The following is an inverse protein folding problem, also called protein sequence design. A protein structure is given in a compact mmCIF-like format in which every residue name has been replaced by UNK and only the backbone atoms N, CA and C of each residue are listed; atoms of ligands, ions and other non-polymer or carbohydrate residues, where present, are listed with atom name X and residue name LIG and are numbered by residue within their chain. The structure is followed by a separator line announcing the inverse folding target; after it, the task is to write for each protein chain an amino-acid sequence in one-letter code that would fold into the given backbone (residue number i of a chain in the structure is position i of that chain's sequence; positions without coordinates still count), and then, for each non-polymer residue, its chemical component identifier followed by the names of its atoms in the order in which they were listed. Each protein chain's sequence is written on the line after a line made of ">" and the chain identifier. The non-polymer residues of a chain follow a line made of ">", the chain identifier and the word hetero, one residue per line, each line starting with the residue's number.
data_IF_467409977496
#
_entry.id   IF_467409977496
#
_cell.length_a   1.000
_cell.length_b   1.000
_cell.length_c   1.000
_cell.angle_alpha   90.00
_cell.angle_beta   90.00
_cell.angle_gamma   90.00
#
_symmetry.space_group_name_H-M   'P 1'
#
loop_
_entity.id
_entity.type
_entity.pdbx_description
1 polymer ?
#
# COMPACT_ATOMS: atom_id res chain seq x y z
N UNK A 1 14.15 12.34 44.79
CA UNK A 1 14.75 12.39 43.71
C UNK A 1 15.78 11.21 43.60
N UNK A 2 15.48 10.21 42.76
CA UNK A 2 16.49 8.80 42.70
C UNK A 2 16.88 9.61 40.88
N UNK A 3 17.73 10.28 40.69
CA UNK A 3 18.18 10.78 39.18
C UNK A 3 19.10 9.80 38.83
N UNK A 4 19.20 8.95 37.81
CA UNK A 4 19.91 8.42 36.61
C UNK A 4 21.01 8.51 36.65
N UNK A 5 21.30 7.65 37.67
CA UNK A 5 22.95 6.50 38.42
C UNK A 5 22.91 5.57 37.25
N UNK A 6 21.77 4.85 36.96
CA UNK A 6 21.68 3.97 36.42
C UNK A 6 21.14 3.75 34.85
N UNK A 7 20.93 5.01 34.23
CA UNK A 7 21.05 5.05 32.84
C UNK A 7 21.93 4.60 32.21
N UNK A 8 21.37 3.54 30.95
CA UNK A 8 22.72 2.88 29.89
C UNK A 8 23.37 4.38 29.04
N UNK A 9 23.39 5.52 29.09
CA UNK A 9 23.64 6.63 28.48
C UNK A 9 24.74 7.06 29.07
N UNK A 10 24.53 7.37 30.80
CA UNK A 10 25.36 7.37 31.59
C UNK A 10 26.84 6.55 31.76
N UNK A 11 26.45 5.29 31.85
CA UNK A 11 27.18 4.53 31.71
C UNK A 11 28.24 4.37 30.35
N UNK A 12 27.29 4.22 29.06
CA UNK A 12 28.38 4.28 28.32
C UNK A 12 28.81 5.98 27.73
N UNK A 13 28.70 7.02 29.14
CA UNK A 13 29.10 8.15 28.82
C UNK A 13 28.96 9.23 26.91
N UNK A 14 27.83 8.40 26.85
CA UNK A 14 27.09 9.37 25.18
C UNK A 14 26.00 10.32 25.96
N UNK A 15 26.49 11.18 25.41
CA UNK A 15 25.22 12.78 25.76
C UNK A 15 24.80 12.25 24.05
N UNK A 16 23.53 12.40 23.94
CA UNK A 16 22.36 12.27 23.17
C UNK A 16 22.56 13.47 22.31
N UNK A 17 22.43 13.43 20.85
CA UNK A 17 22.06 14.66 20.01
C UNK A 17 20.98 15.82 20.49
N UNK A 18 20.40 16.35 20.34
CA UNK A 18 19.32 17.60 20.04
C UNK A 18 18.23 17.09 19.06
N UNK A 19 19.22 16.43 17.81
CA UNK A 19 18.12 15.95 17.11
C UNK A 19 17.74 14.06 17.51
N UNK A 20 18.23 13.18 18.45
CA UNK A 20 18.02 12.10 19.35
C UNK A 20 17.22 12.37 20.05
N UNK A 21 16.99 13.79 21.03
CA UNK A 21 16.30 13.85 22.12
C UNK A 21 14.79 14.69 21.60
N UNK A 22 14.45 14.97 20.19
CA UNK A 22 13.49 15.40 19.31
C UNK A 22 13.01 14.37 18.70
N UNK A 23 13.58 13.31 18.73
CA UNK A 23 13.19 12.21 17.38
C UNK A 23 12.23 11.44 18.75
N UNK A 24 13.01 11.00 20.09
CA UNK A 24 12.26 10.44 21.22
C UNK A 24 10.76 10.89 21.32
N UNK A 25 11.39 12.30 21.56
CA UNK A 25 10.08 13.12 22.51
C UNK A 25 8.70 13.31 21.55
N UNK A 26 9.21 13.85 20.42
CA UNK A 26 8.34 14.65 18.90
C UNK A 26 7.98 13.41 18.22
N UNK A 27 8.86 13.11 17.59
CA UNK A 27 8.77 12.27 16.17
C UNK A 27 8.01 11.23 16.52
N UNK A 28 7.14 10.84 17.13
CA UNK A 28 6.52 9.65 17.74
C UNK A 28 5.97 8.75 16.30
N UNK A 29 5.28 9.31 15.50
CA UNK A 29 5.17 8.80 14.41
C UNK A 29 6.38 8.05 13.43
N UNK A 30 7.04 8.40 13.77
CA UNK A 30 8.83 7.58 13.08
C UNK A 30 9.30 6.83 13.96
N UNK A 31 8.48 6.21 15.15
CA UNK A 31 8.76 5.18 15.76
C UNK A 31 8.20 4.08 15.44
N UNK A 32 8.13 3.54 14.30
CA UNK A 32 7.76 2.16 13.48
C UNK A 32 8.07 1.13 14.27
N UNK A 33 9.08 0.74 15.06
CA UNK A 33 9.67 -0.46 15.77
C UNK A 33 8.33 -1.55 16.06
N UNK A 34 7.63 -1.39 16.20
CA UNK A 34 6.57 -2.35 17.24
C UNK A 34 5.45 -2.81 15.69
N UNK A 35 5.34 -1.93 14.88
CA UNK A 35 4.23 -2.72 13.65
C UNK A 35 4.87 -3.83 12.99
N UNK A 36 3.83 -4.63 12.82
CA UNK A 36 4.17 -6.03 12.52
C UNK A 36 5.00 -5.62 11.24
N UNK A 37 4.71 -5.35 9.96
CA UNK A 37 5.76 -5.10 8.94
C UNK A 37 7.24 -4.27 9.25
N UNK A 38 7.14 -3.86 10.48
CA UNK A 38 8.62 -3.85 10.64
C UNK A 38 9.53 -4.71 11.60
N UNK A 39 8.49 -5.63 11.51
CA UNK A 39 9.09 -7.09 12.66
C UNK A 39 9.72 -7.75 11.37
N UNK A 40 11.05 -8.85 12.32
CA UNK A 40 11.70 -9.88 11.85
C UNK A 40 10.59 -10.33 11.16
N UNK A 41 10.52 -11.78 10.43
CA UNK A 41 10.05 -12.52 10.20
C UNK A 41 10.95 -14.29 10.85
N UNK A 42 10.64 -14.51 11.90
CA UNK A 42 11.03 -16.17 12.21
C UNK A 42 11.67 -16.92 11.16
N UNK A 43 10.68 -17.36 9.85
CA UNK A 43 11.23 -17.88 9.33
C UNK A 43 12.75 -17.86 8.18
N UNK A 44 12.80 -16.39 8.74
CA UNK A 44 14.03 -15.65 7.57
C UNK A 44 15.26 -15.15 8.27
N UNK A 45 15.05 -15.39 10.02
CA UNK A 45 16.04 -15.40 10.79
C UNK A 45 17.57 -15.19 10.73
N UNK A 46 17.68 -15.99 10.14
CA UNK A 46 19.03 -16.81 9.74
C UNK A 46 19.51 -16.66 8.04
N UNK A 47 18.25 -15.95 6.92
CA UNK A 47 18.46 -16.02 5.92
C UNK A 47 19.97 -16.14 5.21
N UNK A 48 20.78 -15.03 5.80
CA UNK A 48 21.90 -14.66 5.08
C UNK A 48 23.21 -15.56 5.95
N UNK A 49 22.70 -16.60 6.26
CA UNK A 49 23.54 -17.19 6.50
C UNK A 49 23.36 -18.49 5.59
N UNK A 50 22.21 -19.01 5.89
CA UNK A 50 21.44 -20.27 4.94
C UNK A 50 21.38 -20.04 3.40
N UNK A 51 21.81 -18.33 2.93
CA UNK A 51 21.80 -18.66 1.75
C UNK A 51 22.99 -18.58 0.91
N UNK A 52 24.00 -18.27 1.96
CA UNK A 52 25.58 -17.85 1.52
C UNK A 52 26.09 -19.51 1.39
N UNK A 53 25.40 -20.98 2.13
CA UNK A 53 25.64 -21.69 2.15
C UNK A 53 24.99 -22.58 0.61
N UNK A 54 24.07 -22.40 0.96
CA UNK A 54 22.87 -22.66 -0.01
C UNK A 54 21.77 -21.81 -0.21
N UNK A 55 21.78 -21.48 -1.70
CA UNK A 55 21.07 -20.47 -2.42
C UNK A 55 19.72 -20.70 -2.49
N UNK A 56 19.41 -22.51 -2.72
CA UNK A 56 18.38 -23.39 -3.22
C UNK A 56 17.41 -23.19 -1.23
N UNK A 57 18.28 -23.47 -0.33
CA UNK A 57 18.04 -23.19 1.05
C UNK A 57 16.94 -21.73 1.77
N UNK A 58 17.89 -20.69 0.80
CA UNK A 58 17.55 -19.28 0.96
C UNK A 58 16.51 -18.87 0.20
N UNK A 59 16.28 -19.46 -0.87
CA UNK A 59 14.57 -19.33 -1.49
C UNK A 59 13.93 -20.00 -0.90
N UNK A 60 14.17 -20.98 -0.56
CA UNK A 60 12.69 -21.86 0.44
C UNK A 60 12.49 -21.04 1.44
N UNK A 61 13.41 -20.28 2.22
CA UNK A 61 13.19 -19.79 3.03
C UNK A 61 11.65 -18.17 2.80
N UNK A 62 12.54 -17.79 1.95
CA UNK A 62 11.44 -16.42 1.01
C UNK A 62 10.93 -16.77 0.81
N UNK A 63 10.46 -17.89 0.07
CA UNK A 63 9.12 -18.21 -0.68
C UNK A 63 8.37 -18.53 0.76
N UNK A 64 8.73 -19.49 1.66
CA UNK A 64 7.71 -20.10 2.58
C UNK A 64 6.79 -18.88 3.49
N UNK A 65 7.51 -17.77 3.21
CA UNK A 65 6.85 -16.39 3.88
C UNK A 65 5.75 -16.17 3.06
N UNK A 66 5.71 -16.21 1.59
CA UNK A 66 4.11 -16.36 1.05
C UNK A 66 3.25 -16.86 1.35
N UNK A 67 3.46 -18.11 2.05
CA UNK A 67 2.35 -18.65 2.52
C UNK A 67 1.70 -18.27 3.49
N UNK A 68 2.02 -17.34 4.23
CA UNK A 68 1.69 -16.41 5.24
C UNK A 68 0.20 -15.48 4.66
N UNK A 69 0.98 -15.21 3.58
CA UNK A 69 -0.36 -14.30 2.84
C UNK A 69 -1.56 -15.27 2.34
N UNK A 70 -1.06 -16.58 1.91
CA UNK A 70 -2.58 -17.17 1.69
C UNK A 70 -3.26 -18.31 3.01
N UNK A 71 -2.49 -17.94 3.92
CA UNK A 71 -3.27 -18.03 4.98
C UNK A 71 -3.98 -16.95 5.61
N UNK A 72 -3.49 -15.70 5.39
CA UNK A 72 -4.05 -14.55 6.04
C UNK A 72 -5.07 -14.50 5.16
N UNK A 73 -5.44 -14.81 3.98
CA UNK A 73 -6.43 -14.43 3.10
C UNK A 73 -7.81 -15.16 3.31
N UNK A 74 -7.34 -16.63 3.87
CA UNK A 74 -8.44 -17.60 3.87
C UNK A 74 -9.05 -16.85 5.59
N UNK A 75 -8.06 -16.75 6.20
CA UNK A 75 -8.68 -15.89 7.90
C UNK A 75 -9.67 -14.78 7.56
N UNK A 76 -9.02 -13.60 6.78
CA UNK A 76 -10.05 -12.64 5.77
C UNK A 76 -11.42 -13.24 5.58
N UNK A 77 -11.61 -14.05 4.50
CA UNK A 77 -12.76 -14.39 3.88
C UNK A 77 -13.50 -15.23 5.41
N UNK A 78 -12.63 -15.94 5.87
CA UNK A 78 -14.03 -16.76 7.18
C UNK A 78 -14.27 -15.66 8.40
N UNK A 79 -13.83 -14.66 8.38
CA UNK A 79 -14.37 -13.32 9.23
C UNK A 79 -15.70 -12.94 8.31
N UNK A 80 -17.02 -12.53 9.17
CA UNK A 80 -17.83 -12.36 8.22
C UNK A 80 -17.88 -10.51 8.37
N UNK A 81 -17.31 -10.21 9.88
CA UNK A 81 -17.34 -8.62 9.59
C UNK A 81 -16.07 -8.11 8.24
N UNK A 82 -15.02 -8.87 7.77
CA UNK A 82 -14.14 -8.63 6.87
C UNK A 82 -14.55 -8.66 5.07
N UNK A 83 -15.39 -9.84 5.17
CA UNK A 83 -16.33 -10.31 4.15
C UNK A 83 -17.57 -9.19 3.79
N UNK A 84 -18.39 -8.46 4.84
CA UNK A 84 -19.24 -7.33 4.58
C UNK A 84 -17.80 -6.59 4.21
N UNK A 85 -17.32 -6.10 4.78
CA UNK A 85 -16.60 -4.81 4.29
C UNK A 85 -15.96 -4.67 3.19
N UNK A 86 -15.09 -6.42 2.50
CA UNK A 86 -15.13 -6.51 0.70
C UNK A 86 -15.80 -6.39 0.14
N UNK A 87 -17.49 -6.46 0.55
CA UNK A 87 -18.52 -6.53 -0.54
C UNK A 87 -18.87 -5.14 -0.52
N UNK A 88 -19.06 -4.45 0.79
CA UNK A 88 -19.18 -2.95 0.42
C UNK A 88 -17.83 -2.09 -0.74
N UNK A 89 -17.01 -2.55 -0.43
CA UNK A 89 -16.23 -1.78 -0.97
C UNK A 89 -16.30 -2.02 -2.64
N UNK A 90 -16.73 -3.57 -2.97
CA UNK A 90 -16.89 -3.90 -4.57
C UNK A 90 -18.61 -3.24 -4.86
N UNK A 91 -19.25 -2.93 -4.13
CA UNK A 91 -20.62 -2.44 -3.78
C UNK A 91 -20.15 -0.85 -4.46
N UNK A 92 -19.36 -0.56 -3.55
CA UNK A 92 -19.12 1.28 -3.95
C UNK A 92 -18.47 1.43 -5.36
N UNK A 93 -17.33 0.29 -5.70
CA UNK A 93 -16.58 0.55 -7.04
C UNK A 93 -17.98 -0.01 -8.07
N UNK A 94 -19.09 -0.72 -7.85
CA UNK A 94 -19.98 -1.12 -9.09
C UNK A 94 -20.97 0.28 -9.44
N UNK A 95 -21.15 0.93 -7.99
CA UNK A 95 -22.40 2.16 -8.02
C UNK A 95 -21.35 3.17 -8.60
N UNK A 96 -19.88 3.27 -8.17
CA UNK A 96 -19.23 4.47 -8.92
C UNK A 96 -19.36 4.43 -10.73
N UNK A 97 -19.15 3.00 -11.02
CA UNK A 97 -19.13 2.43 -12.77
C UNK A 97 -20.64 3.31 -13.08
N UNK A 98 -21.60 2.98 -12.51
CA UNK A 98 -22.66 3.07 -12.71
C UNK A 98 -23.24 4.11 -12.94
N UNK A 99 -22.64 5.40 -11.99
CA UNK A 99 -23.22 6.80 -11.69
C UNK A 99 -22.11 7.78 -12.69
N UNK A 100 -20.97 6.97 -13.45
CA UNK A 100 -19.70 7.55 -14.14
C UNK A 100 -18.97 8.33 -13.59
N UNK A 101 -18.63 7.69 -12.24
CA UNK A 101 -17.62 8.48 -10.70
C UNK A 101 -16.29 7.53 -11.31
N UNK A 102 -15.09 8.33 -10.92
CA UNK A 102 -14.15 8.37 -10.64
C UNK A 102 -13.37 7.43 -9.40
N UNK A 103 -12.57 6.29 -9.86
CA UNK A 103 -12.33 5.36 -8.87
C UNK A 103 -10.86 5.39 -8.98
N UNK A 104 -10.77 5.85 -7.69
CA UNK A 104 -8.86 6.23 -7.36
C UNK A 104 -7.92 5.42 -6.71
N UNK A 105 -7.03 4.43 -7.07
CA UNK A 105 -5.93 4.23 -6.01
C UNK A 105 -4.98 4.51 -5.91
N UNK A 106 -4.59 5.35 -4.90
CA UNK A 106 -3.27 6.26 -4.17
C UNK A 106 -2.06 4.99 -3.51
N UNK A 107 -0.94 5.30 -3.63
CA UNK A 107 0.15 4.77 -2.89
C UNK A 107 1.60 5.39 -3.30
N UNK A 108 2.49 5.25 -2.34
CA UNK A 108 3.85 5.68 -2.53
C UNK A 108 4.79 4.22 -2.66
N UNK A 109 5.56 4.61 -3.41
CA UNK A 109 6.84 3.48 -3.63
C UNK A 109 6.40 2.50 -4.80
N UNK A 110 6.81 1.31 -3.71
CA UNK A 110 5.92 0.08 -4.56
C UNK A 110 4.91 0.28 -4.62
N UNK A 111 3.81 0.69 -3.97
CA UNK A 111 1.87 0.66 -3.51
C UNK A 111 1.81 1.59 -4.98
N UNK A 112 2.29 2.55 -4.82
CA UNK A 112 2.25 3.65 -6.13
C UNK A 112 1.97 2.77 -7.16
N UNK A 113 3.57 2.19 -7.67
CA UNK A 113 3.15 1.12 -8.89
C UNK A 113 2.29 -0.12 -8.99
N UNK A 114 2.16 -0.35 -7.89
CA UNK A 114 0.88 -1.34 -7.87
C UNK A 114 -0.35 -0.49 -8.53
N UNK A 115 -1.05 0.64 -7.99
CA UNK A 115 -1.80 1.19 -7.94
C UNK A 115 -1.74 1.58 -9.92
N UNK A 116 -0.75 2.05 -10.12
CA UNK A 116 -0.65 2.02 -11.70
C UNK A 116 -0.50 1.02 -12.33
N UNK A 117 -0.33 -0.43 -11.82
CA UNK A 117 -0.35 -1.64 -12.68
C UNK A 117 -1.78 -2.32 -12.65
N UNK A 118 -2.60 -1.78 -11.75
CA UNK A 118 -4.17 -1.67 -11.67
C UNK A 118 -4.96 -1.00 -12.37
N UNK A 119 -4.43 -0.20 -12.75
CA UNK A 119 -4.73 0.84 -14.07
C UNK A 119 -4.60 0.52 -15.56
N UNK A 120 -3.47 0.29 -15.57
CA UNK A 120 -2.74 -0.04 -16.86
C UNK A 120 -2.77 -1.35 -17.40
N UNK A 121 -2.42 -2.12 -16.88
CA UNK A 121 -2.33 -3.67 -16.92
C UNK A 121 -3.45 -4.67 -16.46
N UNK A 122 -4.36 -4.11 -15.79
CA UNK A 122 -5.33 -4.65 -15.39
C UNK A 122 -7.05 -4.54 -15.97
N UNK A 123 -7.38 -3.02 -15.84
CA UNK A 123 -8.49 -2.18 -15.08
C UNK A 123 -8.72 -2.31 -16.91
N UNK A 124 -7.85 -1.48 -17.43
CA UNK A 124 -7.73 -0.94 -19.25
C UNK A 124 -7.91 -2.15 -20.11
N UNK A 125 -6.94 -3.19 -20.13
CA UNK A 125 -7.14 -4.66 -20.75
C UNK A 125 -8.19 -5.26 -20.82
N UNK A 126 -8.56 -5.21 -19.15
CA UNK A 126 -9.92 -6.06 -19.63
C UNK A 126 -11.01 -5.58 -19.76
N UNK A 127 -11.39 -4.11 -19.71
CA UNK A 127 -12.83 -3.68 -19.93
C UNK A 127 -12.63 -3.35 -21.79
N UNK A 128 -11.35 -3.29 -22.63
CA UNK A 128 -11.22 -3.42 -23.80
C UNK A 128 -11.40 -4.65 -24.10
N UNK A 129 -11.30 -5.59 -24.02
CA UNK A 129 -11.75 -7.02 -24.36
C UNK A 129 -13.17 -7.48 -23.82
N UNK A 130 -13.57 -6.88 -23.08
CA UNK A 130 -15.45 -6.83 -22.98
C UNK A 130 -15.82 -6.05 -24.10
N UNK A 131 -15.39 -5.31 -24.10
CA UNK A 131 -16.48 -4.28 -25.33
C UNK A 131 -16.12 -5.13 -26.65
N UNK A 132 -14.74 -5.96 -27.02
CA UNK A 132 -14.90 -6.72 -28.05
C UNK A 132 -15.48 -7.33 -27.77
N UNK A 133 -16.66 -8.29 -26.87
CA UNK A 133 -17.06 -9.08 -27.13
C UNK A 133 -18.14 -9.13 -26.80
N UNK A 134 -19.40 -10.22 -27.76
CA UNK A 134 -20.64 -10.38 -27.17
C UNK A 134 -21.57 -9.94 -26.00
N UNK A 135 -20.37 -9.39 -24.66
CA UNK A 135 -20.67 -9.02 -23.09
C UNK A 135 -20.96 -7.95 -23.46
N UNK A 136 -20.82 -7.06 -24.04
CA UNK A 136 -20.39 -5.37 -24.40
C UNK A 136 -21.72 -5.04 -24.82
N UNK A 137 -22.71 -5.70 -25.77
CA UNK A 137 -23.81 -5.49 -25.98
C UNK A 137 -25.11 -5.37 -24.72
N UNK A 138 -25.11 -6.68 -23.99
CA UNK A 138 -25.61 -6.71 -23.22
C UNK A 138 -25.38 -5.62 -21.81
N UNK A 139 -23.93 -5.06 -21.66
CA UNK A 139 -23.43 -4.49 -20.66
C UNK A 139 -23.65 -2.52 -20.94
N UNK A 140 -23.71 -2.44 -22.19
CA UNK A 140 -23.52 -0.97 -22.73
C UNK A 140 -24.66 0.24 -22.22
N UNK A 141 -25.66 -0.38 -21.85
CA UNK A 141 -27.23 0.63 -21.84
C UNK A 141 -26.76 0.42 -20.11
N UNK A 142 -25.71 0.31 -19.61
CA UNK A 142 -25.84 0.17 -18.02
C UNK A 142 -24.35 0.88 -17.16
N UNK A 143 -23.49 0.80 -18.55
CA UNK A 143 -22.56 0.88 -18.04
C UNK A 143 -21.90 2.22 -19.28
N UNK A 144 -20.73 3.15 -19.01
CA UNK A 144 -20.27 3.78 -19.36
C UNK A 144 -19.22 3.99 -20.36
N UNK A 145 -19.70 4.77 -21.74
CA UNK A 145 -18.56 3.94 -23.16
C UNK A 145 -17.08 4.35 -22.58
N UNK A 146 -16.92 5.12 -21.57
CA UNK A 146 -15.65 5.88 -21.24
C UNK A 146 -15.13 4.94 -19.58
N UNK A 147 -15.61 3.40 -20.04
CA UNK A 147 -15.70 2.81 -18.58
C UNK A 147 -14.20 2.26 -18.41
N UNK A 148 -13.09 2.26 -19.51
CA UNK A 148 -11.77 1.90 -18.90
C UNK A 148 -10.74 3.18 -18.51
N UNK A 149 -11.56 4.49 -18.70
CA UNK A 149 -10.91 5.31 -18.06
C UNK A 149 -11.11 6.09 -16.56
N UNK A 150 -12.41 5.37 -15.90
CA UNK A 150 -12.98 5.63 -14.44
C UNK A 150 -11.98 5.07 -13.61
N UNK A 151 -10.90 3.99 -13.87
CA UNK A 151 -10.22 3.84 -12.80
C UNK A 151 -8.57 4.25 -13.10
N UNK A 152 -8.32 5.19 -12.07
CA UNK A 152 -6.62 5.95 -11.79
C UNK A 152 -5.90 5.67 -10.91
N UNK A 153 -4.54 5.18 -11.05
CA UNK A 153 -3.70 4.47 -10.40
C UNK A 153 -3.02 5.91 -10.31
N UNK A 154 -2.63 6.06 -8.85
CA UNK A 154 -1.70 7.12 -8.37
C UNK A 154 -0.81 7.41 -7.85
N UNK A 155 0.23 7.29 -8.17
CA UNK A 155 1.98 7.43 -7.51
C UNK A 155 2.27 9.13 -7.01
N UNK A 156 2.67 9.16 -5.74
CA UNK A 156 2.91 9.99 -4.80
C UNK A 156 4.65 10.33 -5.59
N UNK A 157 4.33 11.40 -6.25
CA UNK A 157 5.79 11.49 -7.08
C UNK A 157 6.54 11.90 -8.46
N UNK A 158 4.55 11.04 -9.02
CA UNK A 158 4.53 11.14 -10.90
C UNK A 158 5.46 10.62 -11.60
N UNK A 159 6.06 10.61 -12.48
CA UNK A 159 6.79 10.26 -13.71
C UNK A 159 8.21 9.82 -13.28
N UNK A 160 8.70 10.62 -12.29
CA UNK A 160 10.12 10.64 -11.59
C UNK A 160 9.88 9.61 -10.78
N UNK A 161 8.79 9.06 -9.94
CA UNK A 161 8.60 7.38 -9.47
C UNK A 161 9.02 6.56 -9.72
N UNK A 162 8.42 6.85 -11.19
CA UNK A 162 8.50 5.48 -11.41
C UNK A 162 9.87 4.65 -12.25
N UNK A 163 10.88 5.59 -12.05
CA UNK A 163 12.32 4.91 -12.56
C UNK A 163 13.13 5.20 -11.27
N UNK A 164 12.89 5.78 -10.62
CA UNK A 164 13.58 6.33 -9.15
C UNK A 164 12.81 6.87 -8.21
N UNK A 165 13.34 6.01 -6.97
CA UNK A 165 12.98 5.97 -6.01
C UNK A 165 13.14 7.24 -5.10
N UNK A 166 11.74 8.17 -4.66
CA UNK A 166 11.71 9.38 -3.79
C UNK A 166 11.36 9.42 -2.84
N UNK A 167 12.20 8.87 -1.84
CA UNK A 167 11.97 8.53 -0.50
C UNK A 167 11.82 9.92 0.25
N UNK A 168 10.65 9.83 1.06
CA UNK A 168 10.45 11.14 1.81
C UNK A 168 9.21 12.03 1.17
N UNK A 169 8.81 11.84 -0.12
CA UNK A 169 7.58 12.24 -0.30
C UNK A 169 6.49 11.77 0.23
N UNK A 170 6.50 10.58 0.80
CA UNK A 170 5.52 9.52 1.57
C UNK A 170 5.19 10.22 2.57
N UNK A 171 6.58 11.02 3.38
CA UNK A 171 5.85 11.86 4.78
C UNK A 171 5.35 13.17 4.87
N UNK A 172 5.24 13.69 3.63
CA UNK A 172 4.33 15.01 2.86
C UNK A 172 3.03 15.04 2.98
N UNK A 173 2.06 15.24 4.37
CA UNK A 173 0.69 14.71 3.55
C UNK A 173 0.18 16.23 3.04
N UNK A 174 0.77 17.50 2.66
CA UNK A 174 0.93 18.58 1.72
C UNK A 174 0.18 17.75 0.53
N UNK A 175 1.37 16.75 -0.16
CA UNK A 175 1.37 15.99 -1.12
C UNK A 175 0.47 15.52 -1.46
N UNK A 176 -0.19 14.97 -0.47
CA UNK A 176 -1.67 13.59 -0.89
C UNK A 176 -2.99 14.64 -0.87
N UNK A 177 -3.17 15.50 -0.63
CA UNK A 177 -4.46 16.87 -0.52
C UNK A 177 -4.06 17.71 -1.32
N UNK A 178 -2.46 17.63 -2.11
CA UNK A 178 -2.76 18.46 -3.34
C UNK A 178 -3.30 17.39 -4.70
N UNK A 179 -2.43 16.08 -4.90
CA UNK A 179 -2.93 15.72 -5.51
C UNK A 179 -4.30 15.14 -5.67
N UNK A 180 -5.39 14.77 -4.43
CA UNK A 180 -6.71 14.95 -4.07
C UNK A 180 -7.44 16.01 -4.92
N UNK A 181 -6.84 17.28 -4.58
CA UNK A 181 -7.39 18.21 -4.85
C UNK A 181 -7.19 18.20 -6.68
N UNK A 182 -6.16 18.60 -6.96
CA UNK A 182 -5.37 18.30 -8.54
C UNK A 182 -6.34 17.35 -9.61
N UNK A 183 -7.12 16.17 -8.60
CA UNK A 183 -7.47 15.42 -9.34
C UNK A 183 -8.89 15.64 -9.06
N UNK A 184 -9.41 16.68 -8.48
CA UNK A 184 -11.20 16.82 -8.66
C UNK A 184 -11.80 16.14 -8.03
N UNK A 185 -10.93 15.37 -7.00
CA UNK A 185 -11.98 14.29 -6.29
C UNK A 185 -13.38 14.95 -5.09
N UNK A 186 -14.33 14.16 -5.83
CA UNK A 186 -15.91 14.82 -5.52
C UNK A 186 -16.65 13.42 -4.89
N UNK A 187 -17.67 14.08 -4.15
CA UNK A 187 -18.45 12.92 -3.93
C UNK A 187 -19.43 12.57 -4.70
N UNK A 188 -19.51 10.85 -4.48
CA UNK A 188 -19.27 9.62 -5.22
C UNK A 188 -18.47 8.73 -5.87
N UNK A 189 -17.33 9.54 -6.28
CA UNK A 189 -15.75 8.94 -5.90
C UNK A 189 -15.30 8.02 -5.04
N UNK A 190 -14.63 7.08 -5.49
CA UNK A 190 -13.88 5.47 -4.77
C UNK A 190 -12.40 6.23 -4.77
N UNK A 191 -12.03 5.91 -2.82
CA UNK A 191 -10.71 6.41 -3.03
C UNK A 191 -10.14 5.57 -2.21
N UNK A 192 -8.95 4.54 -2.87
CA UNK A 192 -8.37 3.27 -2.34
C UNK A 192 -7.16 4.15 -1.69
N UNK A 193 -6.84 4.17 -0.35
CA UNK A 193 -5.51 4.88 -0.22
C UNK A 193 -4.62 3.61 0.53
N UNK A 194 -3.51 2.94 0.19
CA UNK A 194 -3.04 1.67 0.46
C UNK A 194 -1.83 2.29 1.18
N UNK A 195 -1.08 1.58 2.34
CA UNK A 195 0.00 1.33 2.86
C UNK A 195 0.50 0.65 3.68
N UNK A 196 1.15 0.00 3.60
CA UNK A 196 1.94 -1.30 4.78
C UNK A 196 2.25 -0.91 6.16
#
# INVERSE_FOLDING_TARGET
>A
MRKDKNNILSLLKIKPSARSVDYVKNKKQFQLHTLLTEQRHPKTWNLSFAIKDSVEEGLKQILSVDEDISKKFQQIIKNIKNTLSLSQAADAVVNAMKERRKIFIYGCGSTGRLAKQMESALWRPFWRKIKKSRLWEKLKSSLPEDIEDLLIGEMTGGDRAFISALEGFEDLQLVGKLQLRDREVEKGDVVFCITE
#
